data_IF_244293935784
#
_entry.id   IF_244293935784
#
_cell.length_a   1.000
_cell.length_b   1.000
_cell.length_c   1.000
_cell.angle_alpha   90.00
_cell.angle_beta   90.00
_cell.angle_gamma   90.00
#
_symmetry.space_group_name_H-M   'P 1'
#
loop_
_entity.id
_entity.type
_entity.pdbx_description
1 polymer ?
#
# COMPACT_ATOMS: atom_id res chain seq x y z
N UNK A 1 0.35 44.77 12.04
CA UNK A 1 -0.33 43.68 13.19
C UNK A 1 0.07 42.77 12.15
N UNK A 2 1.00 42.05 13.27
CA UNK A 2 2.10 41.27 12.76
C UNK A 2 0.88 39.73 12.95
N UNK A 3 1.34 38.88 11.80
CA UNK A 3 0.21 37.71 11.60
C UNK A 3 1.03 36.71 12.45
N UNK A 4 0.34 35.80 13.12
CA UNK A 4 0.82 34.50 14.12
C UNK A 4 1.31 33.92 13.20
N UNK A 5 2.02 33.49 13.31
CA UNK A 5 2.82 32.04 12.08
C UNK A 5 2.40 31.04 12.60
N UNK A 6 1.90 30.69 11.10
CA UNK A 6 1.16 29.02 10.78
C UNK A 6 1.69 27.76 12.51
N UNK A 7 3.04 28.26 12.61
CA UNK A 7 3.29 26.96 13.83
C UNK A 7 2.32 27.29 15.49
N UNK A 8 2.49 28.73 15.59
CA UNK A 8 1.81 28.94 16.42
C UNK A 8 -0.10 28.74 16.63
N UNK A 9 -0.73 28.91 15.21
CA UNK A 9 -1.99 28.77 15.12
C UNK A 9 -1.85 26.81 15.51
N UNK A 10 -1.13 26.30 15.29
CA UNK A 10 -1.41 24.25 15.43
C UNK A 10 -1.32 24.58 16.74
N UNK A 11 -0.31 25.25 17.32
CA UNK A 11 0.25 25.05 18.63
C UNK A 11 -0.67 25.62 19.90
N UNK A 12 -1.97 26.58 19.54
CA UNK A 12 -2.85 27.11 19.80
C UNK A 12 -4.32 26.18 19.98
N UNK A 13 -4.30 25.44 19.09
CA UNK A 13 -5.31 24.60 19.26
C UNK A 13 -5.58 23.28 20.11
N UNK A 14 -3.88 23.07 20.88
CA UNK A 14 -3.96 22.08 21.53
C UNK A 14 -4.16 22.60 22.92
N UNK A 15 -4.01 23.94 23.34
CA UNK A 15 -4.33 24.12 24.49
C UNK A 15 -6.17 24.80 25.05
N UNK A 16 -6.97 23.63 25.55
CA UNK A 16 -7.56 23.89 26.39
C UNK A 16 -8.54 24.56 25.45
N UNK A 17 -9.97 24.23 24.97
CA UNK A 17 -11.58 24.57 25.28
C UNK A 17 -12.01 23.33 25.50
N UNK A 18 -13.07 23.47 26.12
CA UNK A 18 -14.39 22.75 26.22
C UNK A 18 -15.27 23.07 25.16
N UNK A 19 -15.99 21.57 24.44
CA UNK A 19 -16.79 21.47 23.16
C UNK A 19 -17.36 22.52 22.31
N UNK A 20 -16.85 23.98 22.66
CA UNK A 20 -17.20 25.04 21.93
C UNK A 20 -17.90 24.11 20.57
N UNK A 21 -18.72 23.29 19.88
CA UNK A 21 -19.27 23.21 18.94
C UNK A 21 -18.93 24.09 17.48
N UNK A 22 -17.53 24.14 17.17
CA UNK A 22 -17.17 25.19 16.20
C UNK A 22 -17.66 23.72 14.90
N UNK A 23 -19.05 24.17 14.31
CA UNK A 23 -19.73 23.44 13.47
C UNK A 23 -19.39 24.18 11.96
N UNK A 24 -18.39 24.58 11.47
CA UNK A 24 -17.55 25.18 10.26
C UNK A 24 -16.74 24.18 9.02
N UNK A 25 -17.03 24.32 7.78
CA UNK A 25 -16.28 23.99 7.07
C UNK A 25 -15.00 24.81 6.49
N UNK A 26 -13.96 24.46 6.54
CA UNK A 26 -12.59 25.24 6.50
C UNK A 26 -12.12 24.86 4.85
N UNK A 27 -11.44 25.72 4.30
CA UNK A 27 -10.42 25.49 3.01
C UNK A 27 -9.34 25.76 3.93
N UNK A 28 -8.61 24.21 3.81
CA UNK A 28 -7.75 23.99 4.37
C UNK A 28 -6.37 24.57 3.71
N UNK A 29 -6.78 24.86 2.60
CA UNK A 29 -5.08 25.65 1.74
C UNK A 29 -5.96 26.20 0.67
N UNK A 30 -4.85 27.39 0.72
CA UNK A 30 -5.23 28.32 -0.31
C UNK A 30 -5.84 27.66 -2.03
N UNK A 31 -5.06 26.53 -2.60
CA UNK A 31 -5.15 25.78 -3.31
C UNK A 31 -6.35 24.77 -3.30
N UNK A 32 -6.61 24.73 -2.27
CA UNK A 32 -7.97 23.32 -2.30
C UNK A 32 -9.06 24.03 -2.42
N UNK A 33 -9.89 23.86 -3.37
CA UNK A 33 -11.29 24.11 -3.84
C UNK A 33 -12.55 23.73 -2.61
N UNK A 34 -11.93 22.43 -1.78
CA UNK A 34 -13.06 21.39 -1.08
C UNK A 34 -13.06 22.26 0.20
N UNK A 35 -14.23 22.39 1.34
CA UNK A 35 -14.56 22.80 2.08
C UNK A 35 -14.85 21.77 2.82
N UNK A 36 -13.43 21.64 4.36
CA UNK A 36 -13.64 20.17 5.12
C UNK A 36 -14.45 20.64 6.15
N UNK A 37 -14.94 20.03 7.05
CA UNK A 37 -15.61 19.99 8.34
C UNK A 37 -14.11 19.52 9.26
N UNK A 38 -14.77 20.75 10.36
CA UNK A 38 -13.80 20.85 11.54
C UNK A 38 -13.73 19.51 11.92
N UNK A 39 -14.93 18.31 11.88
CA UNK A 39 -14.86 16.84 12.48
C UNK A 39 -13.52 16.21 11.20
N UNK A 40 -13.91 15.94 9.99
CA UNK A 40 -13.28 15.29 9.43
C UNK A 40 -11.43 16.12 9.77
N UNK A 41 -11.42 17.29 9.58
CA UNK A 41 -10.12 17.80 10.40
C UNK A 41 -9.39 17.05 11.11
N UNK A 42 -10.06 16.94 12.48
CA UNK A 42 -10.08 16.83 13.70
C UNK A 42 -9.61 15.19 13.68
N UNK A 43 -10.61 14.65 13.04
CA UNK A 43 -10.38 12.92 12.83
C UNK A 43 -9.06 12.74 12.43
N UNK A 44 -9.00 13.10 11.35
CA UNK A 44 -7.54 13.05 10.28
C UNK A 44 -6.28 13.49 11.25
N UNK A 45 -6.28 14.50 12.20
CA UNK A 45 -5.05 14.64 12.58
C UNK A 45 -4.94 14.08 14.09
N UNK A 46 -6.09 13.47 14.56
CA UNK A 46 -6.07 12.35 15.52
C UNK A 46 -5.63 10.93 15.34
N UNK A 47 -5.61 10.62 13.77
CA UNK A 47 -5.98 9.51 13.24
C UNK A 47 -4.29 9.28 12.53
N UNK A 48 -3.39 8.03 12.98
CA UNK A 48 -2.05 7.36 11.65
C UNK A 48 -3.09 7.14 10.42
N UNK A 49 -2.81 8.08 9.26
CA UNK A 49 -3.50 7.30 8.25
C UNK A 49 -2.51 6.76 7.79
N UNK A 50 -2.64 5.61 6.75
CA UNK A 50 -2.08 4.33 6.65
C UNK A 50 -2.81 4.01 4.96
N UNK A 51 -1.89 4.27 3.95
CA UNK A 51 -2.22 4.15 2.82
C UNK A 51 -1.71 2.46 2.43
N UNK A 52 -2.01 1.44 2.26
CA UNK A 52 -1.33 0.18 2.38
C UNK A 52 -0.84 -0.32 1.02
N UNK A 53 -1.11 1.00 -0.44
CA UNK A 53 -0.56 0.56 -1.36
C UNK A 53 -0.87 2.26 -2.06
N UNK A 54 0.57 2.92 -2.51
CA UNK A 54 0.62 3.81 -2.74
C UNK A 54 2.16 4.16 -3.46
N UNK A 55 2.08 4.67 -4.91
CA UNK A 55 2.98 4.61 -5.64
C UNK A 55 4.47 5.48 -5.42
N UNK A 56 4.29 6.49 -4.28
CA UNK A 56 5.45 7.51 -3.63
C UNK A 56 5.76 8.32 -4.61
N UNK A 57 5.45 9.07 -6.02
CA UNK A 57 5.87 9.43 -7.44
C UNK A 57 4.82 10.50 -7.61
N UNK A 58 5.43 11.71 -8.32
CA UNK A 58 4.14 12.37 -8.69
C UNK A 58 4.03 12.02 -10.40
N UNK A 59 2.84 12.23 -10.58
CA UNK A 59 2.36 11.47 -11.76
C UNK A 59 2.69 12.32 -13.02
N UNK A 60 3.84 12.62 -13.04
CA UNK A 60 4.68 13.89 -14.04
C UNK A 60 4.81 12.83 -15.04
N UNK A 61 4.25 12.07 -16.03
CA UNK A 61 5.53 11.47 -16.93
C UNK A 61 5.48 12.02 -18.53
N UNK A 62 5.25 13.53 -18.46
CA UNK A 62 6.04 14.22 -19.39
C UNK A 62 7.37 14.70 -19.41
N UNK A 63 7.92 14.48 -18.25
CA UNK A 63 9.44 14.71 -17.48
C UNK A 63 10.19 13.61 -18.08
N UNK A 64 11.05 13.62 -18.65
CA UNK A 64 12.29 12.13 -18.57
C UNK A 64 13.68 12.63 -18.47
N UNK A 65 13.89 11.99 -17.17
CA UNK A 65 13.36 10.87 -16.36
C UNK A 65 12.37 11.57 -15.47
N UNK A 66 11.28 10.89 -15.17
CA UNK A 66 10.39 11.87 -13.87
C UNK A 66 10.77 11.91 -12.51
N UNK A 67 10.51 13.04 -12.18
CA UNK A 67 10.96 13.84 -11.22
C UNK A 67 11.13 12.72 -10.16
N UNK A 68 10.19 11.82 -9.72
CA UNK A 68 10.06 10.75 -8.68
C UNK A 68 11.20 9.26 -9.36
N UNK A 69 11.49 9.22 -9.83
CA UNK A 69 12.92 8.70 -10.53
C UNK A 69 14.30 9.31 -10.06
N UNK A 70 14.31 10.71 -10.34
CA UNK A 70 15.80 11.14 -9.98
C UNK A 70 15.53 11.65 -8.43
N UNK A 71 14.12 11.44 -7.98
CA UNK A 71 14.80 11.53 -6.57
C UNK A 71 15.67 9.94 -5.65
N UNK A 72 15.31 8.67 -6.21
CA UNK A 72 16.17 7.95 -5.74
C UNK A 72 17.48 8.09 -6.78
N UNK A 73 18.06 8.54 -7.68
CA UNK A 73 19.22 8.83 -8.13
C UNK A 73 20.22 9.66 -8.10
N UNK A 74 19.25 10.91 -7.99
CA UNK A 74 20.33 12.32 -7.60
C UNK A 74 19.89 12.55 -6.08
N UNK A 75 21.12 12.81 -5.47
CA UNK A 75 21.26 13.25 -4.21
C UNK A 75 20.62 14.71 -4.16
N UNK A 76 19.98 15.75 -3.16
CA UNK A 76 18.90 16.57 -3.25
C UNK A 76 18.24 17.26 -4.35
N UNK A 77 17.87 16.09 -5.26
CA UNK A 77 16.87 15.86 -5.99
C UNK A 77 15.40 15.88 -5.06
N UNK A 78 14.99 15.38 -3.97
CA UNK A 78 14.01 15.24 -3.29
C UNK A 78 13.75 16.78 -2.30
N UNK A 79 12.97 17.44 -2.17
CA UNK A 79 12.86 19.02 -1.98
C UNK A 79 11.89 19.17 -0.58
N UNK A 80 12.18 19.94 0.51
CA UNK A 80 11.32 20.29 1.13
C UNK A 80 9.93 20.65 0.89
N UNK A 81 10.01 20.86 -0.82
CA UNK A 81 8.61 21.65 -1.42
C UNK A 81 7.85 20.01 -2.03
N UNK A 82 8.61 19.10 -1.93
CA UNK A 82 8.06 17.81 -2.54
C UNK A 82 7.35 17.03 -1.27
N UNK A 83 8.27 17.11 -0.07
CA UNK A 83 7.97 16.42 1.75
C UNK A 83 6.89 17.39 1.70
N UNK A 84 6.42 18.51 1.74
CA UNK A 84 5.33 19.55 2.06
C UNK A 84 4.07 18.95 0.95
N UNK A 85 3.97 18.48 -0.41
CA UNK A 85 2.96 17.69 -0.85
C UNK A 85 2.67 16.43 -0.18
N UNK A 86 3.49 15.78 0.03
CA UNK A 86 3.05 14.23 0.97
C UNK A 86 2.28 14.72 2.13
N UNK A 87 2.91 15.95 3.18
CA UNK A 87 2.37 15.94 4.30
C UNK A 87 1.48 16.59 4.26
N UNK A 88 1.05 17.61 3.42
CA UNK A 88 -0.30 18.28 3.17
C UNK A 88 -1.74 17.36 2.52
N UNK A 89 -0.80 15.84 2.08
CA UNK A 89 -2.12 14.64 1.76
C UNK A 89 -3.03 14.06 3.55
N UNK A 90 -2.23 14.42 4.44
CA UNK A 90 -2.79 14.12 5.65
C UNK A 90 -2.52 12.93 5.81
N UNK A 91 -1.64 11.85 4.97
CA UNK A 91 -1.12 10.15 4.87
C UNK A 91 0.20 10.78 5.98
N UNK A 92 -0.55 9.27 7.05
CA UNK A 92 1.07 9.69 7.87
C UNK A 92 1.65 8.32 7.64
N UNK A 93 1.32 7.26 6.72
CA UNK A 93 2.24 6.14 6.07
C UNK A 93 2.10 5.74 4.78
N UNK A 94 2.85 5.63 3.99
CA UNK A 94 3.13 5.27 2.67
C UNK A 94 3.27 3.74 2.48
N UNK A 95 2.65 2.87 1.91
CA UNK A 95 3.02 1.30 1.79
C UNK A 95 3.24 1.66 0.00
N UNK A 96 4.54 1.52 -0.70
CA UNK A 96 5.03 1.55 -1.76
C UNK A 96 4.56 0.16 -2.99
N UNK A 97 4.06 0.60 -3.86
CA UNK A 97 3.52 0.01 -4.97
C UNK A 97 4.70 -0.60 -6.16
N UNK A 98 5.49 -1.61 -6.17
CA UNK A 98 6.87 -1.82 -7.06
C UNK A 98 6.68 -3.39 -7.46
N UNK A 99 7.28 -3.29 -8.66
CA UNK A 99 7.12 -5.01 -8.64
C UNK A 99 8.30 -5.09 -9.31
N UNK A 100 9.69 -6.77 -8.77
CA UNK A 100 10.19 -6.98 -9.32
C UNK A 100 10.70 -7.80 -10.06
N UNK A 101 11.26 -8.29 -11.48
CA UNK A 101 11.38 -9.07 -12.21
C UNK A 101 12.18 -10.41 -11.92
N UNK A 102 13.36 -10.11 -11.07
CA UNK A 102 13.91 -10.97 -10.80
C UNK A 102 14.47 -10.78 -9.10
N UNK A 103 15.61 -11.38 -8.40
CA UNK A 103 16.44 -11.13 -7.20
C UNK A 103 17.24 -10.11 -7.45
N UNK A 104 17.83 -9.59 -7.99
CA UNK A 104 19.00 -8.42 -8.72
C UNK A 104 18.10 -7.34 -8.38
N UNK A 105 16.90 -7.29 -9.66
CA UNK A 105 16.40 -5.84 -9.45
C UNK A 105 15.49 -5.57 -8.05
N UNK A 106 15.04 -6.53 -7.23
CA UNK A 106 14.43 -6.84 -6.20
C UNK A 106 15.59 -6.16 -5.26
N UNK A 107 16.87 -6.48 -5.01
CA UNK A 107 18.36 -5.95 -4.20
C UNK A 107 18.43 -4.58 -4.92
N UNK A 108 18.49 -3.78 -6.10
CA UNK A 108 18.84 -2.59 -6.39
C UNK A 108 17.56 -1.93 -5.96
N UNK A 109 16.45 -2.11 -5.96
CA UNK A 109 15.07 -1.35 -5.57
C UNK A 109 15.31 -1.52 -3.75
N UNK A 110 15.41 -2.18 -3.10
CA UNK A 110 15.87 -1.68 -1.57
C UNK A 110 16.80 -1.17 -1.15
N UNK A 111 18.09 -1.31 -1.89
CA UNK A 111 19.11 -0.78 -2.03
C UNK A 111 19.01 0.85 -2.30
N UNK A 112 18.07 1.14 -3.40
CA UNK A 112 18.47 2.49 -4.01
C UNK A 112 17.13 3.21 -2.57
N UNK A 113 16.32 2.66 -2.13
CA UNK A 113 14.92 3.00 -0.94
C UNK A 113 15.61 3.38 0.23
N UNK A 114 16.64 2.56 0.52
CA UNK A 114 17.42 2.67 1.83
C UNK A 114 18.32 3.39 1.98
N UNK A 115 19.17 3.89 0.61
CA UNK A 115 20.30 5.13 0.23
C UNK A 115 19.38 6.50 0.33
N UNK A 116 17.93 6.44 -0.12
CA UNK A 116 17.04 8.13 -0.43
C UNK A 116 16.58 8.00 1.26
N UNK A 117 16.27 6.94 2.19
CA UNK A 117 15.55 7.12 3.39
C UNK A 117 16.94 7.63 4.59
N UNK A 118 17.67 6.83 4.47
CA UNK A 118 18.57 7.16 4.98
C UNK A 118 19.16 8.99 4.95
N UNK A 119 19.17 9.31 3.22
CA UNK A 119 19.88 10.57 3.39
C UNK A 119 18.78 11.61 3.46
N UNK A 120 17.40 11.49 3.35
CA UNK A 120 16.42 12.25 3.97
C UNK A 120 15.79 12.17 5.34
N UNK A 121 16.48 11.05 6.29
CA UNK A 121 15.94 10.62 7.68
C UNK A 121 15.47 11.65 8.52
N UNK A 122 15.90 13.35 8.56
CA UNK A 122 15.04 14.13 8.58
C UNK A 122 13.65 14.21 8.52
N UNK A 123 13.12 14.01 7.07
CA UNK A 123 12.04 14.23 6.98
C UNK A 123 11.24 12.95 6.76
N UNK A 124 11.84 11.49 6.22
CA UNK A 124 11.26 10.38 6.48
C UNK A 124 11.80 9.70 7.55
N UNK A 125 10.98 8.57 7.63
CA UNK A 125 10.70 7.57 8.29
C UNK A 125 10.42 5.88 7.69
N UNK A 126 11.16 4.99 7.40
CA UNK A 126 11.37 3.53 7.70
C UNK A 126 10.15 3.20 8.38
N UNK A 127 9.44 2.28 8.25
CA UNK A 127 8.04 1.93 8.63
C UNK A 127 8.32 0.54 8.69
N UNK A 128 8.85 -0.13 9.98
CA UNK A 128 9.21 -1.58 10.10
C UNK A 128 8.53 -2.33 11.67
N UNK A 129 8.40 -1.84 12.63
CA UNK A 129 7.50 -1.84 13.61
C UNK A 129 6.42 -1.25 14.02
N UNK A 130 5.78 -1.72 15.20
CA UNK A 130 4.71 -0.94 15.62
C UNK A 130 4.71 0.19 16.16
N UNK A 131 6.21 0.32 17.06
CA UNK A 131 6.56 1.52 17.51
C UNK A 131 6.80 2.97 16.40
N UNK A 132 6.79 2.23 14.86
CA UNK A 132 7.31 3.25 13.99
C UNK A 132 6.05 4.08 13.50
N UNK A 133 4.64 3.28 13.97
CA UNK A 133 3.36 4.13 13.53
C UNK A 133 3.33 5.43 14.57
N UNK A 134 3.49 5.16 15.70
CA UNK A 134 3.75 5.92 16.96
C UNK A 134 4.95 7.05 16.85
N UNK A 135 6.22 6.79 16.15
CA UNK A 135 7.35 7.84 15.77
C UNK A 135 7.03 8.89 14.35
N UNK A 136 6.29 7.68 13.69
CA UNK A 136 5.94 8.96 12.54
C UNK A 136 4.83 9.99 12.65
N UNK A 137 4.59 9.98 13.56
CA UNK A 137 3.24 11.04 14.01
C UNK A 137 4.18 12.23 14.70
N UNK A 138 4.50 11.54 15.95
CA UNK A 138 5.72 12.15 17.06
C UNK A 138 6.26 13.37 16.60
N UNK A 139 7.30 12.63 15.52
CA UNK A 139 8.37 13.16 15.19
C UNK A 139 8.11 13.98 13.85
N UNK A 140 6.38 14.00 13.55
CA UNK A 140 5.97 15.14 12.29
C UNK A 140 6.73 14.58 10.81
N UNK A 141 7.22 13.25 10.75
CA UNK A 141 7.83 12.32 9.75
C UNK A 141 6.63 12.03 8.56
N UNK A 142 7.09 11.54 7.43
CA UNK A 142 6.27 10.89 6.68
C UNK A 142 6.92 9.53 6.75
N UNK A 143 6.08 8.37 6.96
CA UNK A 143 6.30 7.28 7.12
C UNK A 143 6.63 6.42 5.70
N UNK A 144 7.17 5.53 5.35
CA UNK A 144 7.49 4.86 3.90
C UNK A 144 8.03 3.21 4.65
N UNK A 145 7.03 2.78 3.88
CA UNK A 145 6.66 1.15 4.07
C UNK A 145 7.46 0.33 2.60
N UNK A 146 7.99 -0.21 3.24
CA UNK A 146 8.73 -0.83 1.56
C UNK A 146 8.02 -2.04 1.60
N UNK A 147 7.32 -2.05 0.74
CA UNK A 147 6.75 -3.37 0.33
C UNK A 147 6.84 -3.91 -1.40
N UNK A 148 6.40 -5.12 -1.84
CA UNK A 148 6.73 -5.17 -2.93
C UNK A 148 5.30 -5.99 -3.69
N UNK A 149 5.02 -5.62 -4.98
CA UNK A 149 3.72 -6.08 -5.59
C UNK A 149 3.66 -7.71 -6.76
N UNK A 150 5.12 -8.36 -6.20
CA UNK A 150 5.34 -9.73 -6.86
C UNK A 150 6.21 -10.08 -6.07
N UNK A 151 6.35 -11.35 -5.31
CA UNK A 151 7.19 -12.21 -4.87
C UNK A 151 8.00 -12.84 -5.82
N UNK A 152 8.13 -12.71 -7.14
CA UNK A 152 9.13 -13.33 -8.07
C UNK A 152 10.51 -13.23 -8.20
N UNK A 153 10.92 -12.12 -7.66
CA UNK A 153 12.30 -12.16 -7.14
C UNK A 153 13.19 -13.05 -5.77
N UNK A 154 11.87 -13.73 -5.17
CA UNK A 154 12.51 -14.73 -4.26
C UNK A 154 12.74 -15.90 -4.89
N UNK A 155 14.28 -16.44 -5.39
CA UNK A 155 14.85 -17.36 -5.96
C UNK A 155 14.57 -18.95 -4.65
N UNK A 156 14.69 -19.03 -3.62
CA UNK A 156 13.71 -19.69 -2.51
C UNK A 156 13.64 -19.14 -0.87
N UNK A 157 13.27 -19.44 -0.36
CA UNK A 157 13.05 -19.61 0.93
C UNK A 157 13.63 -18.54 1.81
N UNK A 158 14.94 -18.90 1.89
CA UNK A 158 16.08 -17.81 2.37
C UNK A 158 16.16 -16.58 1.95
N UNK A 159 15.99 -16.33 0.56
CA UNK A 159 15.51 -14.95 0.29
C UNK A 159 14.78 -14.38 0.61
N UNK A 160 13.46 -14.64 1.75
CA UNK A 160 12.66 -13.60 1.97
C UNK A 160 13.22 -13.58 3.27
N UNK A 161 14.40 -13.81 4.05
CA UNK A 161 15.31 -13.43 5.57
C UNK A 161 15.60 -12.21 4.97
N UNK A 162 16.63 -12.53 3.62
CA UNK A 162 17.53 -11.33 3.36
C UNK A 162 16.29 -9.98 2.63
N UNK A 163 15.63 -10.08 2.19
CA UNK A 163 14.82 -8.90 1.56
C UNK A 163 14.08 -8.27 3.00
N UNK A 164 13.66 -9.23 3.76
CA UNK A 164 13.00 -8.59 5.62
C UNK A 164 14.11 -8.24 6.17
N UNK A 165 15.35 -8.25 6.17
CA UNK A 165 16.49 -7.95 6.58
C UNK A 165 16.87 -6.39 5.93
N UNK A 166 16.28 -6.48 4.96
CA UNK A 166 16.48 -5.00 3.25
C UNK A 166 15.78 -4.51 3.96
N UNK A 167 14.20 -4.39 4.89
CA UNK A 167 13.39 -3.54 5.22
C UNK A 167 12.14 -4.51 4.72
N UNK A 168 12.09 -5.04 3.98
CA UNK A 168 10.61 -5.11 3.33
C UNK A 168 9.75 -5.98 3.97
N UNK A 169 8.74 -5.63 4.44
CA UNK A 169 7.11 -5.78 5.07
C UNK A 169 6.08 -6.13 4.82
N UNK A 170 6.07 -6.07 3.58
CA UNK A 170 4.89 -6.82 2.87
C UNK A 170 5.39 -7.70 1.61
N UNK A 171 5.02 -8.42 1.27
CA UNK A 171 5.47 -9.30 -0.34
C UNK A 171 3.92 -10.01 -1.22
N UNK A 172 3.51 -9.13 -1.82
CA UNK A 172 2.30 -9.96 -2.77
C UNK A 172 2.79 -10.97 -3.89
N UNK A 173 1.91 -12.11 -3.08
CA UNK A 173 2.53 -13.32 -3.84
C UNK A 173 2.71 -13.10 -5.29
N UNK A 174 1.44 -12.63 -6.39
CA UNK A 174 1.66 -12.58 -7.55
C UNK A 174 0.86 -11.40 -7.84
N UNK A 175 1.59 -10.77 -8.85
CA UNK A 175 1.19 -9.64 -10.20
C UNK A 175 0.14 -10.27 -10.89
N UNK A 176 -0.09 -9.84 -12.33
CA UNK A 176 -1.53 -9.65 -13.03
C UNK A 176 -1.11 -11.54 -13.51
N UNK A 177 0.19 -11.83 -13.61
CA UNK A 177 -0.04 -13.21 -14.40
C UNK A 177 1.22 -14.40 -13.65
N UNK A 178 0.64 -15.02 -14.11
CA UNK A 178 1.70 -16.74 -13.20
C UNK A 178 3.22 -15.97 -13.09
N UNK A 179 3.74 -16.68 -12.21
CA UNK A 179 5.12 -16.45 -11.63
C UNK A 179 5.11 -18.13 -11.16
N UNK A 180 6.12 -18.27 -10.37
CA UNK A 180 6.71 -19.44 -9.68
C UNK A 180 5.81 -20.04 -8.59
N UNK A 181 5.28 -19.00 -8.11
CA UNK A 181 4.70 -19.04 -6.93
C UNK A 181 3.18 -19.39 -6.96
N UNK A 182 2.41 -19.16 -7.62
CA UNK A 182 1.21 -19.28 -8.29
C UNK A 182 0.41 -18.41 -9.26
N UNK A 183 -1.20 -18.03 -9.57
CA UNK A 183 -1.18 -17.46 -10.48
C UNK A 183 -2.11 -15.92 -10.18
N UNK A 184 -1.34 -15.37 -11.05
CA UNK A 184 -2.35 -14.07 -11.41
C UNK A 184 -3.66 -13.79 -12.13
N UNK A 185 -4.58 -12.81 -11.64
CA UNK A 185 -5.68 -12.43 -12.12
C UNK A 185 -6.10 -12.24 -13.23
N UNK A 186 -5.32 -12.10 -14.12
CA UNK A 186 -5.32 -12.44 -15.50
C UNK A 186 -5.36 -13.35 -16.26
N UNK A 187 -4.52 -14.12 -15.56
CA UNK A 187 -4.22 -15.53 -16.03
C UNK A 187 -5.81 -16.39 -16.64
N UNK A 188 -5.78 -17.13 -17.79
CA UNK A 188 -7.09 -18.21 -18.60
C UNK A 188 -7.28 -19.18 -17.72
N UNK A 189 -6.06 -19.64 -16.53
CA UNK A 189 -6.11 -20.59 -16.25
C UNK A 189 -5.75 -20.54 -14.47
N UNK A 190 -5.97 -20.41 -13.65
CA UNK A 190 -5.42 -20.28 -12.38
C UNK A 190 -5.48 -21.63 -11.59
N UNK A 191 -3.76 -22.15 -11.40
CA UNK A 191 -3.53 -23.43 -11.28
C UNK A 191 -3.56 -23.07 -9.59
N UNK A 192 -3.87 -22.41 -8.95
CA UNK A 192 -3.22 -22.13 -7.11
C UNK A 192 -2.12 -21.78 -6.76
N UNK A 193 -1.89 -22.12 -5.67
CA UNK A 193 -0.76 -21.82 -5.30
C UNK A 193 0.55 -22.97 -5.36
N UNK A 194 1.32 -22.84 -5.95
CA UNK A 194 2.39 -23.62 -5.92
C UNK A 194 2.96 -24.40 -4.80
N UNK A 195 3.47 -25.96 -5.01
CA UNK A 195 4.38 -25.87 -3.66
C UNK A 195 5.22 -25.19 -3.69
N UNK A 196 6.43 -24.20 -4.49
CA UNK A 196 6.81 -23.34 -4.16
C UNK A 196 6.57 -21.84 -3.36
N UNK A 197 5.15 -21.43 -4.01
CA UNK A 197 4.50 -21.11 -3.42
C UNK A 197 4.03 -20.93 -1.88
N UNK A 198 3.78 -21.97 -1.58
CA UNK A 198 3.61 -22.40 -0.28
C UNK A 198 4.59 -22.22 0.98
N UNK A 199 6.02 -22.77 0.06
CA UNK A 199 7.20 -22.75 0.91
C UNK A 199 7.75 -20.98 1.53
N UNK A 200 7.53 -20.41 0.15
CA UNK A 200 7.59 -18.85 0.65
C UNK A 200 6.66 -18.35 1.20
N UNK A 201 5.44 -18.43 0.98
CA UNK A 201 4.50 -17.98 2.03
C UNK A 201 4.63 -18.53 3.24
N UNK A 202 4.81 -19.64 3.55
CA UNK A 202 4.91 -20.33 4.97
C UNK A 202 6.49 -19.36 5.41
N UNK A 203 7.41 -19.06 4.98
CA UNK A 203 8.78 -18.45 5.29
C UNK A 203 8.23 -17.01 5.81
N UNK A 204 7.29 -16.35 4.60
CA UNK A 204 6.84 -14.93 5.03
C UNK A 204 6.11 -14.77 5.92
N UNK A 205 4.89 -15.44 6.51
CA UNK A 205 4.87 -15.84 7.74
C UNK A 205 5.52 -15.99 9.09
N UNK A 206 6.66 -16.95 8.99
CA UNK A 206 7.27 -16.99 9.79
C UNK A 206 8.03 -16.18 10.37
N UNK A 207 9.11 -15.56 9.28
CA UNK A 207 9.32 -13.81 9.63
C UNK A 207 9.04 -12.61 10.09
N UNK A 208 7.49 -13.05 9.63
CA UNK A 208 6.58 -11.76 10.14
C UNK A 208 6.66 -10.50 9.09
N UNK A 209 6.85 -11.18 7.70
CA UNK A 209 6.48 -10.41 6.42
C UNK A 209 5.08 -10.79 6.03
N UNK A 210 4.26 -9.80 5.78
CA UNK A 210 2.74 -9.78 5.75
C UNK A 210 2.91 -10.42 3.90
N UNK A 211 1.92 -10.82 4.08
CA UNK A 211 1.63 -12.19 2.73
C UNK A 211 -0.19 -10.94 2.05
N UNK A 212 0.26 -10.65 0.95
CA UNK A 212 -0.37 -10.03 0.23
C UNK A 212 -1.14 -10.46 -1.51
N UNK A 213 -2.65 -10.86 -0.92
CA UNK A 213 -2.86 -11.44 -1.94
C UNK A 213 -3.88 -10.42 -2.98
N UNK A 214 -3.65 -9.58 -3.26
CA UNK A 214 -4.45 -8.32 -3.98
C UNK A 214 -4.98 -8.99 -5.39
N UNK A 215 -3.73 -9.09 -6.47
CA UNK A 215 -3.45 -9.43 -7.36
C UNK A 215 -3.52 -10.67 -8.08
N UNK A 216 -3.59 -11.46 -6.72
CA UNK A 216 -3.67 -13.20 -7.16
C UNK A 216 -5.16 -13.94 -7.42
N UNK A 217 -5.28 -14.38 -8.39
CA UNK A 217 -6.30 -15.08 -9.11
C UNK A 217 -6.77 -15.93 -8.30
N UNK A 218 -8.37 -16.32 -8.24
CA UNK A 218 -9.35 -16.93 -7.16
C UNK A 218 -8.83 -17.91 -6.77
N UNK A 219 -8.04 -18.88 -7.41
CA UNK A 219 -8.13 -20.39 -6.67
C UNK A 219 -6.53 -20.06 -6.13
N UNK A 220 -5.51 -19.17 -6.26
CA UNK A 220 -4.38 -19.03 -5.79
C UNK A 220 -4.54 -18.43 -4.66
N UNK A 221 -5.65 -16.91 -4.40
CA UNK A 221 -5.96 -16.49 -3.42
C UNK A 221 -6.58 -17.62 -2.19
N UNK A 222 -7.55 -18.71 -2.72
CA UNK A 222 -8.13 -19.48 -1.55
C UNK A 222 -7.38 -20.48 -1.11
N UNK A 223 -6.23 -21.24 -1.70
CA UNK A 223 -5.47 -21.61 -1.40
C UNK A 223 -3.84 -20.93 -0.37
N UNK A 224 -4.34 -19.64 -0.86
CA UNK A 224 -3.52 -18.96 0.35
C UNK A 224 -3.85 -19.26 1.15
N UNK A 225 -5.35 -18.48 1.77
CA UNK A 225 -6.11 -18.34 2.51
C UNK A 225 -6.23 -19.44 3.48
N UNK A 226 -6.54 -20.19 2.50
CA UNK A 226 -6.58 -21.92 3.60
C UNK A 226 -5.35 -22.47 4.30
N UNK A 227 -4.11 -21.66 3.83
CA UNK A 227 -2.78 -22.51 4.17
C UNK A 227 -2.44 -21.34 5.73
N UNK A 228 -2.98 -20.57 5.42
CA UNK A 228 -3.00 -19.26 6.03
C UNK A 228 -2.71 -19.71 7.68
N UNK A 229 -1.42 -19.41 8.52
CA UNK A 229 -1.56 -19.31 9.91
C UNK A 229 -1.33 -18.10 10.89
N UNK A 230 -1.25 -17.07 9.49
CA UNK A 230 -1.47 -15.48 10.16
C UNK A 230 -2.66 -14.35 9.34
N UNK A 231 -2.62 -13.39 10.52
CA UNK A 231 -3.33 -12.37 9.54
C UNK A 231 -2.88 -12.14 7.90
N UNK A 232 -3.34 -12.35 6.74
CA UNK A 232 -2.98 -12.27 5.11
C UNK A 232 -4.00 -10.74 5.35
N UNK A 233 -3.85 -10.21 3.86
CA UNK A 233 -4.00 -8.82 3.78
C UNK A 233 -4.59 -9.00 1.71
N UNK A 234 -5.39 -7.80 2.20
CA UNK A 234 -5.34 -7.36 0.58
C UNK A 234 -5.31 -5.95 1.01
N UNK A 235 -4.47 -5.44 0.26
CA UNK A 235 -3.60 -4.27 0.48
C UNK A 235 -4.38 -3.61 -0.34
N UNK A 236 -4.83 -2.95 -1.31
CA UNK A 236 -5.91 -2.59 -2.32
C UNK A 236 -6.66 -3.72 -3.07
N UNK A 237 -8.10 -3.89 -3.33
CA UNK A 237 -8.61 -4.96 -2.98
C UNK A 237 -10.21 -3.89 -3.77
N UNK A 238 -11.15 -4.67 -4.49
CA UNK A 238 -12.31 -3.95 -4.08
C UNK A 238 -13.41 -5.55 -4.24
N UNK A 239 -14.68 -5.15 -4.34
CA UNK A 239 -15.57 -6.40 -3.81
C UNK A 239 -16.44 -7.04 -5.37
N UNK A 240 -15.89 -7.90 -5.65
CA UNK A 240 -16.55 -8.64 -7.06
C UNK A 240 -18.50 -8.23 -6.96
N UNK A 241 -18.97 -8.37 -5.63
CA UNK A 241 -20.25 -8.48 -6.06
C UNK A 241 -20.73 -6.90 -6.26
N UNK A 242 -19.74 -5.55 -6.22
CA UNK A 242 -20.30 -4.48 -6.74
C UNK A 242 -19.79 -4.82 -8.32
N UNK A 243 -18.61 -5.59 -8.44
CA UNK A 243 -18.60 -4.67 -9.98
C UNK A 243 -18.77 -6.65 -10.60
N UNK A 244 -19.93 -7.14 -10.90
CA UNK A 244 -19.51 -8.85 -11.18
C UNK A 244 -19.07 -9.03 -12.55
N UNK A 245 -18.05 -10.19 -11.83
CA UNK A 245 -17.26 -10.81 -13.42
C UNK A 245 -15.86 -10.28 -13.33
N UNK A 246 -15.61 -9.23 -12.76
CA UNK A 246 -14.28 -8.93 -13.00
C UNK A 246 -13.21 -9.43 -11.95
N UNK A 247 -12.67 -10.25 -12.73
CA UNK A 247 -11.58 -10.85 -11.69
C UNK A 247 -10.48 -10.47 -10.96
N UNK A 248 -10.19 -9.11 -10.99
CA UNK A 248 -9.39 -8.12 -10.03
C UNK A 248 -10.02 -7.97 -8.86
N UNK A 249 -11.37 -8.07 -8.68
CA UNK A 249 -11.96 -7.82 -7.70
C UNK A 249 -12.79 -9.29 -6.49
N UNK A 250 -12.20 -9.18 -5.10
CA UNK A 250 -12.10 -10.22 -4.39
C UNK A 250 -14.19 -10.68 -4.42
N UNK A 251 -13.87 -12.61 -4.39
CA UNK A 251 -15.46 -12.93 -4.03
C UNK A 251 -15.66 -12.82 -2.70
N UNK A 252 -17.07 -12.74 -1.99
CA UNK A 252 -17.24 -12.87 -0.76
C UNK A 252 -17.06 -14.30 -0.36
N UNK A 253 -16.14 -15.02 -0.78
CA UNK A 253 -15.81 -16.33 -0.36
C UNK A 253 -14.09 -16.01 0.25
N UNK A 254 -13.68 -15.23 -0.51
CA UNK A 254 -11.91 -14.40 -0.37
C UNK A 254 -12.07 -13.63 0.88
N UNK A 255 -13.44 -12.74 0.77
CA UNK A 255 -13.03 -11.43 1.77
C UNK A 255 -13.51 -12.25 3.19
N UNK A 256 -14.12 -13.44 3.44
CA UNK A 256 -14.97 -14.03 4.53
C UNK A 256 -13.67 -14.82 5.00
N UNK A 257 -12.35 -15.56 4.44
CA UNK A 257 -11.86 -16.54 4.39
C UNK A 257 -11.03 -15.37 4.67
N UNK A 258 -10.31 -14.14 4.15
CA UNK A 258 -9.24 -13.41 4.80
C UNK A 258 -9.91 -12.81 6.49
N UNK A 259 -10.94 -12.28 6.67
CA UNK A 259 -11.17 -11.93 8.25
C UNK A 259 -11.25 -13.11 8.99
N UNK A 260 -11.17 -14.59 8.36
CA UNK A 260 -11.32 -15.58 9.54
C UNK A 260 -9.73 -15.16 9.70
N UNK A 261 -8.80 -15.38 8.69
CA UNK A 261 -7.44 -15.05 9.20
C UNK A 261 -7.33 -14.17 10.38
N UNK A 262 -7.90 -12.95 10.70
CA UNK A 262 -8.19 -11.66 10.93
C UNK A 262 -7.12 -10.58 10.16
N UNK A 263 -7.25 -10.49 9.57
CA UNK A 263 -6.52 -9.82 7.94
C UNK A 263 -7.47 -8.70 7.71
N UNK A 264 -6.86 -8.12 6.81
CA UNK A 264 -7.48 -6.85 6.55
C UNK A 264 -7.60 -6.82 4.63
N UNK A 265 -8.54 -6.08 4.07
CA UNK A 265 -8.46 -5.12 2.82
C UNK A 265 -8.47 -3.90 2.89
N UNK A 266 -7.74 -3.69 2.18
CA UNK A 266 -7.56 -1.98 1.77
C UNK A 266 -8.54 -2.00 0.56
N UNK A 267 -9.61 -0.78 1.07
CA UNK A 267 -10.33 -0.56 -0.94
C UNK A 267 -9.18 0.32 -1.55
N UNK A 268 -9.35 -0.02 -2.82
CA UNK A 268 -8.79 0.47 -4.36
C UNK A 268 -9.55 1.85 -4.61
N UNK A 269 -8.83 2.88 -5.02
CA UNK A 269 -9.75 4.34 -5.43
C UNK A 269 -9.54 4.38 -7.33
N UNK A 270 -8.99 2.96 -7.67
CA UNK A 270 -8.81 3.31 -9.23
C UNK A 270 -10.17 2.74 -10.03
N UNK A 271 -10.66 3.76 -10.38
CA UNK A 271 -11.95 3.92 -10.92
C UNK A 271 -12.84 2.27 -12.01
N UNK A 272 -11.69 1.63 -12.40
CA UNK A 272 -11.81 0.52 -13.92
C UNK A 272 -11.77 -0.47 -12.58
N UNK A 273 -11.90 -0.52 -11.32
CA UNK A 273 -11.73 -1.61 -10.14
C UNK A 273 -12.90 -1.50 -9.22
N UNK A 274 -13.66 0.04 -9.29
CA UNK A 274 -14.71 0.47 -8.42
C UNK A 274 -16.11 -0.23 -9.19
N UNK A 275 -15.91 0.37 -10.69
CA UNK A 275 -17.94 0.38 -11.02
C UNK A 275 -17.36 -0.07 -12.67
N UNK A 276 -17.89 -0.70 -14.09
CA UNK A 276 -17.97 -1.24 -14.84
C UNK A 276 -18.58 0.51 -15.94
N UNK A 277 -19.13 0.75 -15.09
CA UNK A 277 -19.71 1.97 -15.86
C UNK A 277 -19.05 3.24 -15.52
N UNK A 278 -19.25 4.41 -15.68
CA UNK A 278 -18.87 5.93 -15.73
C UNK A 278 -20.43 6.49 -15.29
N UNK A 279 -20.36 7.07 -14.90
CA UNK A 279 -19.44 8.14 -13.89
C UNK A 279 -19.45 7.36 -13.12
N UNK A 280 -17.75 7.17 -11.93
CA UNK A 280 -16.97 6.25 -11.00
C UNK A 280 -16.92 7.82 -10.21
N UNK A 281 -17.33 7.66 -8.93
CA UNK A 281 -17.38 9.03 -7.73
C UNK A 281 -16.82 8.23 -6.13
N UNK A 282 -16.46 9.13 -5.77
CA UNK A 282 -16.08 8.91 -4.41
C UNK A 282 -17.64 7.89 -3.55
N UNK A 283 -18.91 8.34 -3.97
CA UNK A 283 -20.04 7.46 -3.23
C UNK A 283 -19.75 6.04 -4.29
N UNK A 284 -19.12 5.57 -4.90
CA UNK A 284 -19.32 4.44 -5.44
C UNK A 284 -18.14 3.56 -4.85
N UNK A 285 -16.80 4.23 -4.52
CA UNK A 285 -15.88 4.06 -3.69
C UNK A 285 -16.18 3.44 -2.35
N UNK A 286 -17.35 4.14 -1.74
CA UNK A 286 -17.88 4.19 0.01
C UNK A 286 -18.70 3.23 -0.36
N UNK A 287 -19.41 2.62 -1.55
CA UNK A 287 -20.31 1.18 -1.80
C UNK A 287 -19.33 0.50 -1.44
N UNK A 288 -18.21 -0.03 -1.52
CA UNK A 288 -16.99 -0.79 -1.34
C UNK A 288 -16.75 -1.11 0.06
N UNK A 289 -16.78 0.45 0.92
CA UNK A 289 -16.15 0.15 2.36
C UNK A 289 -17.79 -0.30 3.14
N UNK A 290 -18.94 0.15 2.64
CA UNK A 290 -20.15 -0.13 3.14
C UNK A 290 -20.43 -1.79 2.87
N UNK A 291 -20.35 -2.15 1.57
CA UNK A 291 -20.16 -4.05 1.62
C UNK A 291 -19.38 -4.71 2.62
N UNK A 292 -17.96 -4.18 2.54
CA UNK A 292 -17.45 -5.32 3.39
C UNK A 292 -17.43 -5.11 4.89
N UNK A 293 -17.99 -3.72 5.43
CA UNK A 293 -18.47 -3.25 6.84
C UNK A 293 -19.59 -4.26 6.81
N UNK A 294 -20.66 -4.68 6.03
CA UNK A 294 -21.88 -5.47 6.22
C UNK A 294 -21.45 -7.14 6.38
N UNK A 295 -20.53 -7.17 5.24
CA UNK A 295 -20.22 -8.98 5.20
C UNK A 295 -19.60 -9.77 5.98
N UNK A 296 -18.59 -8.64 6.72
CA UNK A 296 -17.26 -9.20 7.82
C UNK A 296 -17.05 -8.22 8.66
N UNK A 297 -17.08 -6.90 9.15
CA UNK A 297 -16.96 -6.05 9.83
C UNK A 297 -15.83 -5.24 10.12
N UNK A 298 -16.42 -3.83 10.47
CA UNK A 298 -15.39 -2.56 10.20
C UNK A 298 -13.80 -2.78 10.55
N UNK A 299 -13.85 -3.84 11.42
CA UNK A 299 -11.86 -4.45 11.72
C UNK A 299 -11.19 -4.99 10.56
N UNK A 300 -12.25 -5.73 9.43
CA UNK A 300 -11.57 -5.93 7.82
C UNK A 300 -11.25 -4.98 7.42
N UNK A 301 -11.30 -3.57 7.17
CA UNK A 301 -10.72 -2.73 6.68
C UNK A 301 -10.04 -1.60 6.79
N UNK A 302 -9.75 -0.91 5.66
CA UNK A 302 -8.64 0.09 5.36
C UNK A 302 -8.49 0.37 3.99
N UNK A 303 -7.26 1.26 3.58
CA UNK A 303 -6.95 1.75 2.82
C UNK A 303 -6.22 1.61 1.76
N UNK A 304 -6.33 1.30 0.86
CA UNK A 304 -4.66 0.60 -0.21
C UNK A 304 -5.56 1.74 -1.55
N UNK A 305 -5.48 2.47 -1.57
CA UNK A 305 -5.82 3.67 -2.74
C UNK A 305 -5.41 3.27 -3.95
N UNK A 306 -3.96 2.69 -4.15
CA UNK A 306 -3.34 2.39 -5.67
C UNK A 306 -3.70 3.96 -6.58
N UNK A 307 -2.95 4.91 -5.76
CA UNK A 307 -2.70 6.24 -6.53
C UNK A 307 -1.40 6.53 -5.96
N UNK A 308 -0.95 7.44 -7.14
CA UNK A 308 0.04 8.68 -6.58
C UNK A 308 -0.68 9.92 -5.53
N UNK A 309 0.12 10.68 -4.98
CA UNK A 309 -0.25 11.71 -4.21
C UNK A 309 -0.75 13.04 -4.56
N UNK A 310 -0.53 13.15 -6.34
CA UNK A 310 -1.02 13.80 -6.71
C UNK A 310 -2.56 13.83 -7.27
N UNK A 311 -3.04 12.69 -7.03
CA UNK A 311 -3.67 12.00 -8.31
C UNK A 311 -3.29 11.02 -9.39
N UNK A 312 -3.74 10.25 -9.85
CA UNK A 312 -3.07 9.16 -10.74
C UNK A 312 -3.83 9.22 -12.18
N UNK A 313 -2.66 10.36 -12.62
CA UNK A 313 -2.81 10.53 -13.96
C UNK A 313 -2.96 9.17 -14.99
N UNK A 314 -3.56 8.83 -16.26
CA UNK A 314 -4.06 8.27 -17.27
C UNK A 314 -2.25 8.41 -17.87
N UNK A 315 -1.34 7.47 -18.03
CA UNK A 315 -0.13 7.62 -19.03
C UNK A 315 -0.69 7.20 -20.34
N UNK A 316 -0.68 8.31 -21.14
CA UNK A 316 -1.57 7.93 -22.55
C UNK A 316 -0.75 7.20 -23.36
N UNK A 317 -0.96 6.13 -23.45
CA UNK A 317 -0.83 4.74 -24.20
C UNK A 317 0.50 3.90 -23.81
N UNK A 318 0.39 4.04 -22.09
CA UNK A 318 1.38 4.03 -21.50
C UNK A 318 1.03 1.91 -21.67
N UNK A 319 2.58 2.00 -21.90
CA UNK A 319 2.64 0.92 -22.42
C UNK A 319 2.48 -0.87 -22.17
N UNK A 320 1.28 -0.52 -21.40
CA UNK A 320 0.82 -2.41 -20.92
C UNK A 320 -0.21 -2.29 -21.70
N UNK A 321 0.43 -3.08 -22.90
CA UNK A 321 -0.95 -4.06 -23.80
C UNK A 321 -0.37 -5.06 -24.07
N UNK A 322 -0.70 -6.15 -23.20
CA UNK A 322 -0.62 -7.26 -23.19
C UNK A 322 -1.33 -7.93 -24.91
N UNK A 323 -0.89 -7.65 -26.05
CA UNK A 323 -2.11 -8.19 -27.04
C UNK A 323 -2.45 -9.81 -26.49
N UNK A 324 -3.89 -9.52 -26.95
CA UNK A 324 -4.92 -10.60 -26.93
C UNK A 324 -5.35 -11.07 -25.86
N UNK A 325 -5.78 -10.98 -24.56
CA UNK A 325 -6.10 -11.39 -23.39
C UNK A 325 -7.73 -11.05 -23.35
N UNK A 326 -8.38 -11.62 -23.45
CA UNK A 326 -9.78 -11.99 -23.63
C UNK A 326 -10.38 -10.64 -21.75
N UNK A 327 -9.70 -11.31 -20.82
CA UNK A 327 -10.04 -10.57 -19.85
C UNK A 327 -9.37 -9.15 -19.65
N UNK A 328 -8.83 -8.75 -21.04
CA UNK A 328 -8.23 -7.51 -20.45
C UNK A 328 -8.78 -6.94 -21.05
N UNK A 329 -9.34 -7.05 -21.78
CA UNK A 329 -10.27 -5.92 -22.85
C UNK A 329 -11.58 -5.23 -22.28
N UNK A 330 -11.53 -5.85 -20.97
CA UNK A 330 -12.89 -4.95 -20.15
C UNK A 330 -12.11 -4.72 -19.15
N UNK A 331 -10.72 -4.84 -18.60
CA UNK A 331 -9.86 -3.61 -17.61
C UNK A 331 -9.71 -2.68 -18.86
N UNK A 332 -9.73 -2.89 -20.09
CA UNK A 332 -8.98 -1.93 -20.73
C UNK A 332 -9.86 -0.71 -21.21
N UNK A 333 -11.39 -0.95 -21.35
CA UNK A 333 -12.56 -0.25 -21.26
C UNK A 333 -12.30 1.46 -20.69
N UNK A 334 -12.12 1.28 -19.66
CA UNK A 334 -12.07 2.54 -18.51
C UNK A 334 -10.50 3.49 -18.73
N UNK A 335 -9.34 2.22 -19.09
CA UNK A 335 -8.39 2.97 -19.35
C UNK A 335 -8.01 3.71 -20.48
N UNK A 336 -8.70 3.28 -21.19
CA UNK A 336 -8.36 4.00 -22.42
C UNK A 336 -9.14 5.53 -23.28
N UNK A 337 -9.91 5.21 -22.01
CA UNK A 337 -10.87 6.66 -22.29
C UNK A 337 -11.11 7.35 -21.15
N UNK A 338 -10.64 7.29 -19.99
CA UNK A 338 -10.41 8.04 -18.64
C UNK A 338 -8.77 9.21 -19.01
N UNK A 339 -9.15 10.37 -19.03
CA UNK A 339 -8.50 11.46 -18.62
C UNK A 339 -7.05 11.13 -17.34
N UNK A 340 -8.04 10.64 -16.29
CA UNK A 340 -7.56 10.54 -14.90
C UNK A 340 -8.11 8.53 -14.34
N UNK A 341 -6.89 8.13 -13.55
CA UNK A 341 -7.62 6.88 -13.53
C UNK A 341 -8.37 6.45 -12.16
N UNK A 342 -8.18 7.58 -11.17
CA UNK A 342 -8.67 7.79 -9.39
C UNK A 342 -10.07 8.13 -9.93
N UNK A 343 -11.02 7.93 -8.98
CA UNK A 343 -12.22 7.64 -8.56
C UNK A 343 -12.64 9.10 -8.27
N UNK A 344 -13.70 9.85 -9.32
CA UNK A 344 -13.92 11.39 -9.55
C UNK A 344 -14.07 11.80 -7.79
N UNK A 345 -13.67 12.98 -7.27
CA UNK A 345 -13.61 13.65 -5.89
C UNK A 345 -12.57 12.46 -5.30
N UNK A 346 -12.06 11.82 -5.48
CA UNK A 346 -10.20 11.34 -4.86
C UNK A 346 -9.18 11.41 -5.58
N UNK A 347 -9.45 11.82 -6.57
CA UNK A 347 -8.15 11.89 -7.71
C UNK A 347 -7.05 13.42 -7.64
N UNK A 348 -7.03 13.55 -5.97
CA UNK A 348 -6.15 14.37 -5.64
C UNK A 348 -5.34 14.22 -4.37
N UNK A 349 -4.64 15.21 -3.82
CA UNK A 349 -3.94 15.49 -2.62
C UNK A 349 -4.72 15.27 -1.16
N UNK A 350 -5.59 15.71 -1.20
CA UNK A 350 -6.62 15.60 -0.23
C UNK A 350 -7.77 14.41 -0.26
N UNK A 351 -7.75 13.31 -0.97
CA UNK A 351 -8.23 12.70 -1.01
C UNK A 351 -8.94 11.69 0.23
N UNK A 352 -8.58 11.52 1.25
CA UNK A 352 -8.45 11.23 2.68
C UNK A 352 -9.34 11.70 3.55
N UNK A 353 -9.28 13.23 3.22
CA UNK A 353 -10.25 13.96 3.76
C UNK A 353 -11.68 14.13 3.09
N UNK A 354 -12.01 13.46 1.82
CA UNK A 354 -12.78 13.65 1.09
C UNK A 354 -13.46 12.10 1.26
N UNK A 355 -12.49 11.46 1.66
CA UNK A 355 -13.36 9.95 2.26
C UNK A 355 -13.59 9.65 3.29
N UNK A 356 -12.26 10.71 4.31
CA UNK A 356 -13.41 11.09 5.97
C UNK A 356 -15.01 11.42 5.81
N UNK A 357 -14.75 12.61 5.09
CA UNK A 357 -16.37 13.05 4.75
C UNK A 357 -17.16 12.50 4.55
N UNK A 358 -16.85 11.49 3.47
CA UNK A 358 -17.68 10.63 2.85
C UNK A 358 -18.04 9.73 3.69
N UNK A 359 -17.50 9.07 4.71
CA UNK A 359 -17.44 8.31 5.60
C UNK A 359 -18.68 8.85 6.70
N UNK A 360 -18.20 9.81 7.08
CA UNK A 360 -19.09 10.39 8.18
C UNK A 360 -20.77 10.84 7.61
N UNK A 361 -20.73 11.31 6.29
CA UNK A 361 -22.30 11.73 5.47
C UNK A 361 -22.81 9.91 5.67
N UNK A 362 -22.32 9.08 5.52
CA UNK A 362 -22.64 7.61 5.83
C UNK A 362 -23.03 7.05 7.11
N UNK A 363 -22.59 7.94 8.16
CA UNK A 363 -23.02 7.42 9.31
C UNK A 363 -22.38 6.73 9.93
N UNK A 364 -20.64 6.79 9.85
CA UNK A 364 -19.94 5.83 10.45
C UNK A 364 -19.83 6.58 11.61
N UNK A 365 -19.29 6.17 12.64
CA UNK A 365 -18.91 6.44 14.08
C UNK A 365 -17.47 6.85 13.51
N UNK A 366 -16.95 8.37 14.51
CA UNK A 366 -15.23 8.44 14.73
C UNK A 366 -14.53 7.04 14.93
N UNK A 367 -14.99 6.53 15.92
CA UNK A 367 -14.13 5.04 16.12
C UNK A 367 -14.06 4.33 14.59
N UNK A 368 -14.91 4.11 13.72
CA UNK A 368 -14.87 2.96 13.04
C UNK A 368 -14.18 3.89 11.27
N UNK A 369 -13.90 5.09 11.78
CA UNK A 369 -13.22 5.83 10.62
C UNK A 369 -11.87 5.93 11.12
N UNK A 370 -11.95 6.26 12.22
CA UNK A 370 -10.25 5.92 12.76
C UNK A 370 -9.57 4.21 12.56
N UNK A 371 -10.29 3.33 12.41
CA UNK A 371 -9.81 2.44 12.43
C UNK A 371 -9.91 1.67 10.68
N UNK A 372 -10.74 2.85 9.79
CA UNK A 372 -10.65 2.61 8.75
C UNK A 372 -9.23 2.99 8.07
N UNK A 373 -9.25 4.31 8.67
CA UNK A 373 -8.37 5.32 7.82
C UNK A 373 -6.96 4.71 8.18
N UNK A 374 -6.57 4.06 9.17
CA UNK A 374 -5.75 3.29 9.77
C UNK A 374 -5.04 2.85 11.02
N UNK A 375 -5.99 2.94 11.96
CA UNK A 375 -5.88 2.00 12.95
C UNK A 375 -6.38 0.20 12.59
N UNK A 376 -6.47 -0.45 12.02
CA UNK A 376 -7.04 -1.72 10.99
C UNK A 376 -5.38 -1.83 10.78
N UNK A 377 -5.04 -1.12 10.06
CA UNK A 377 -3.57 -0.93 9.31
C UNK A 377 -2.60 -1.94 10.44
N UNK A 378 -2.34 -0.50 11.50
CA UNK A 378 -1.74 -0.48 12.59
C UNK A 378 -1.87 -1.75 13.38
N UNK A 379 -3.12 -1.96 13.63
CA UNK A 379 -3.54 -3.31 14.63
C UNK A 379 -3.14 -4.62 14.19
N UNK A 380 -3.63 -4.96 12.39
CA UNK A 380 -3.09 -6.15 11.70
C UNK A 380 -1.53 -6.13 11.61
N UNK A 381 -0.96 -5.07 10.79
CA UNK A 381 0.72 -5.19 10.77
C UNK A 381 1.23 -5.60 11.72
N UNK A 382 0.91 -4.47 13.40
CA UNK A 382 1.77 -5.29 14.62
C UNK A 382 1.36 -6.40 15.08
N UNK A 383 0.67 -7.41 14.85
CA UNK A 383 -0.04 -8.51 14.79
C UNK A 383 1.11 -9.69 13.83
N UNK A 384 1.24 -9.38 12.92
CA UNK A 384 2.07 -9.83 11.48
C UNK A 384 3.41 -9.20 12.40
N UNK A 385 3.70 -8.78 12.60
CA UNK A 385 5.45 -8.26 12.90
C UNK A 385 5.81 -8.85 14.90
N UNK A 386 4.89 -8.90 15.42
CA UNK A 386 5.05 -9.41 16.68
C UNK A 386 5.24 -10.44 16.99
N UNK A 387 4.84 -11.15 15.78
CA UNK A 387 4.57 -13.10 16.20
C UNK A 387 5.84 -13.76 15.25
N UNK A 388 6.63 -12.71 14.90
CA UNK A 388 8.04 -13.01 14.38
C UNK A 388 8.76 -13.76 15.18
N UNK A 389 9.57 -15.15 14.68
CA UNK A 389 10.21 -15.78 15.34
C UNK A 389 11.42 -15.07 15.30
N UNK A 390 11.46 -14.37 16.43
CA UNK A 390 13.16 -13.62 16.43
C UNK A 390 14.22 -14.53 17.36
N UNK A 391 13.76 -15.37 18.01
CA UNK A 391 14.39 -16.30 18.53
C UNK A 391 16.07 -16.46 17.84
N UNK A 392 16.52 -16.41 16.58
CA UNK A 392 16.98 -16.08 15.87
C UNK A 392 18.28 -15.40 15.29
N UNK A 393 17.98 -13.96 16.24
CA UNK A 393 18.86 -12.81 16.58
C UNK A 393 20.36 -13.06 16.94
N UNK A 394 20.49 -14.59 17.38
CA UNK A 394 21.70 -14.86 17.74
C UNK A 394 22.64 -15.72 17.02
N UNK A 395 22.36 -16.13 15.96
CA UNK A 395 23.10 -17.38 15.24
C UNK A 395 23.33 -16.48 13.92
N UNK A 396 24.78 -15.60 13.66
CA UNK A 396 25.62 -14.93 12.40
C UNK A 396 25.18 -16.27 11.83
N UNK A 397 24.93 -16.01 10.92
CA UNK A 397 24.77 -16.64 9.33
C UNK A 397 26.29 -17.26 9.33
N UNK A 398 26.31 -19.32 9.44
CA UNK A 398 27.26 -19.51 9.54
C UNK A 398 27.59 -19.37 7.76
N UNK A 399 28.83 -18.19 7.01
CA UNK A 399 29.61 -18.34 5.53
C UNK A 399 29.77 -20.07 5.49
N UNK A 400 29.26 -20.25 5.04
CA UNK A 400 29.47 -21.82 4.95
C UNK A 400 31.06 -21.82 4.05
N UNK A 401 31.99 -21.21 4.58
CA UNK A 401 33.50 -21.69 4.02
C UNK A 401 33.75 -22.93 3.58
N UNK A 402 32.81 -23.79 3.65
CA UNK A 402 32.90 -24.99 2.72
C UNK A 402 33.03 -24.91 1.24
N UNK A 403 32.04 -24.04 0.61
CA UNK A 403 31.28 -24.19 -0.44
C UNK A 403 33.07 -23.51 -1.62
N UNK A 404 33.36 -22.48 -0.70
CA UNK A 404 34.15 -21.70 -1.48
C UNK A 404 35.63 -22.38 -1.90
N UNK A 405 35.69 -23.27 -1.55
CA UNK A 405 37.22 -23.99 -1.40
C UNK A 405 37.09 -25.10 -2.81
N UNK A 406 35.86 -25.70 -2.98
CA UNK A 406 35.61 -26.04 -3.88
C UNK A 406 35.43 -25.63 -5.86
N UNK A 407 35.38 -24.37 -5.56
CA UNK A 407 35.36 -23.47 -7.19
C UNK A 407 37.06 -22.75 -7.75
N UNK A 408 37.63 -23.25 -6.82
CA UNK A 408 38.98 -22.27 -7.54
C UNK A 408 39.50 -23.60 -8.49
N UNK A 409 39.86 -23.71 -9.64
CA UNK A 409 40.87 -24.44 -10.32
C UNK A 409 42.13 -24.59 -9.90
N UNK A 410 43.07 -25.99 -9.46
CA UNK A 410 44.18 -25.96 -9.31
C UNK A 410 44.97 -25.70 -10.51
N UNK A 411 45.82 -24.15 -10.21
CA UNK A 411 46.60 -23.84 -10.99
C UNK A 411 48.16 -24.09 -10.44
N UNK A 412 48.48 -25.15 -10.47
CA UNK A 412 49.74 -25.50 -10.94
C UNK A 412 50.54 -25.89 -11.97
N UNK A 413 51.02 -24.54 -12.60
CA UNK A 413 51.74 -24.87 -13.41
C UNK A 413 53.24 -25.62 -12.84
N UNK A 414 53.75 -26.65 -13.51
CA UNK A 414 54.45 -27.53 -14.36
C UNK A 414 55.03 -26.82 -15.18
#
# INVERSE_FOLDING_TARGET
>A
MDGLSRRTFLRCATLAVAPAVLRGRFQLFAQSRAEYSTHAIQLMAETTVVDLLNQFRFPDYSEKPPKSQLWLDKPGSFTPADAATYRDSGISVFALGHSASDYLEGLRFFARWNGFLAAHSDLLLRIEDAGDFVRVRRDGKIGIMLTMQDSQHFRGPDDVDEFFGLGQRISQLTYNFNNRIGSGFLENRDGGLSVFGFSIMKRMEKVGMGVDLSHCGDQTTLDALDAAERPALFTHATCRALIPGHLRAKSDEAIRKLAKTGGIMGIDFLRFLIRDQEPVSTSNVLDHFDYVRNLVGIEHLAVGSDMDVLGHANPIGGGFRPESQPNFDRYRYHVDKAEHLGADGLDHTKRMFDLTEGLLGRGYSDADIKMILGGNAVRVLSKIWAQADRADKGEAYPIHQEEVAHRLPDTRCS
#
